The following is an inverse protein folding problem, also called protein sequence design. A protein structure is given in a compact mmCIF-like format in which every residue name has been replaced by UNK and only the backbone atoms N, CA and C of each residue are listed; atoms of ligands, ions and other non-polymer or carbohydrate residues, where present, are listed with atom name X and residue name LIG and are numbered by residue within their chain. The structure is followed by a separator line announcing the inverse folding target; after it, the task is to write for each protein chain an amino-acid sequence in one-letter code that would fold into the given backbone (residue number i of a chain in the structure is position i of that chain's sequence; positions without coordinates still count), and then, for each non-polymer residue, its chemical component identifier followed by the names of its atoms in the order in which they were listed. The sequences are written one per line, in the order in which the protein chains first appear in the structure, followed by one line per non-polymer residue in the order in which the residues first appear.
data_IF_348889907844
#
_entry.id   IF_348889907844
#
_cell.length_a   1.000
_cell.length_b   1.000
_cell.length_c   1.000
_cell.angle_alpha   90.00
_cell.angle_beta   90.00
_cell.angle_gamma   90.00
#
_symmetry.space_group_name_H-M   'P 1'
#
loop_
_entity.id
_entity.type
_entity.pdbx_description
1 polymer ?
#
# COMPACT_ATOMS: atom_id res chain seq x y z
N UNK A 1 -13.58 -9.77 71.11
CA UNK A 1 -12.27 -10.02 71.79
C UNK A 1 -11.51 -10.02 70.40
N UNK A 2 -10.39 -9.86 70.02
CA UNK A 2 -9.75 -8.30 70.12
C UNK A 2 -8.78 -7.94 68.89
N UNK A 3 -8.58 -6.57 68.48
CA UNK A 3 -7.59 -6.84 67.87
C UNK A 3 -6.22 -6.44 69.17
N UNK A 4 -4.79 -6.37 68.62
CA UNK A 4 -4.15 -5.50 67.65
C UNK A 4 -3.69 -6.45 66.48
N UNK A 5 -2.97 -5.67 65.65
CA UNK A 5 -1.53 -4.42 65.18
C UNK A 5 -2.18 -4.00 63.76
N UNK A 6 -1.58 -3.17 63.11
CA UNK A 6 -0.33 -2.12 63.28
C UNK A 6 0.73 -2.31 62.43
N UNK A 7 1.35 -2.14 61.34
CA UNK A 7 2.96 -2.24 61.36
C UNK A 7 3.16 -0.47 60.19
N UNK A 8 3.54 0.36 60.37
CA UNK A 8 3.92 1.23 60.25
C UNK A 8 4.99 1.97 59.96
N UNK A 9 5.57 2.49 58.69
CA UNK A 9 6.97 2.95 58.11
C UNK A 9 6.79 4.37 57.17
N UNK A 10 6.98 5.53 57.65
CA UNK A 10 6.85 6.46 56.78
C UNK A 10 8.58 7.09 56.84
N UNK A 11 9.03 7.28 55.96
CA UNK A 11 10.25 8.09 55.13
C UNK A 11 9.61 8.92 54.00
N UNK A 12 9.74 10.21 53.83
CA UNK A 12 10.42 11.12 54.47
C UNK A 12 11.37 11.68 53.72
N UNK A 13 10.94 11.90 52.12
CA UNK A 13 11.74 13.04 51.31
C UNK A 13 10.68 13.98 50.39
N UNK A 14 11.27 14.96 50.47
CA UNK A 14 10.39 16.07 49.61
C UNK A 14 10.43 16.92 49.11
N UNK A 15 10.36 17.57 47.64
CA UNK A 15 10.96 19.01 47.41
C UNK A 15 11.87 17.92 46.14
N UNK A 16 11.85 17.63 44.28
CA UNK A 16 11.43 18.97 43.85
C UNK A 16 10.59 18.87 42.51
N UNK A 17 10.32 20.48 41.97
CA UNK A 17 9.61 20.23 40.99
C UNK A 17 9.78 20.35 39.60
N UNK A 18 9.08 20.03 38.31
CA UNK A 18 8.81 20.41 37.06
C UNK A 18 8.75 18.47 36.56
N UNK A 19 7.87 18.38 35.51
CA UNK A 19 6.90 19.26 35.10
C UNK A 19 5.87 18.87 34.32
N UNK A 20 4.81 19.51 33.77
CA UNK A 20 3.30 19.05 32.96
C UNK A 20 4.03 18.48 31.63
N UNK A 21 3.57 17.95 31.02
CA UNK A 21 2.20 17.40 30.39
C UNK A 21 1.94 15.98 30.87
N UNK A 22 0.35 15.88 31.19
CA UNK A 22 -0.51 14.75 31.25
C UNK A 22 -1.37 14.57 29.26
N UNK A 23 -1.00 13.63 29.00
CA UNK A 23 -1.94 12.96 28.05
C UNK A 23 -3.11 12.82 28.35
N UNK A 24 -4.45 13.31 28.34
CA UNK A 24 -5.38 12.52 28.39
C UNK A 24 -6.44 12.16 27.34
N UNK A 25 -6.48 11.01 26.86
CA UNK A 25 -7.03 10.13 25.85
C UNK A 25 -8.39 10.78 25.78
N UNK A 26 -8.33 11.23 24.25
CA UNK A 26 -9.97 11.04 23.45
C UNK A 26 -10.53 9.78 23.31
N UNK A 27 -11.32 9.07 24.47
CA UNK A 27 -11.84 7.80 24.14
C UNK A 27 -13.44 8.00 23.17
N UNK A 28 -13.55 7.94 22.38
CA UNK A 28 -14.72 8.06 21.69
C UNK A 28 -15.52 7.08 21.69
N UNK A 29 -16.79 6.47 22.30
CA UNK A 29 -17.58 5.45 21.76
C UNK A 29 -18.59 5.53 22.75
N UNK A 30 -19.64 5.88 21.81
CA UNK A 30 -21.18 5.46 22.58
C UNK A 30 -21.88 4.94 21.31
N UNK A 31 -22.78 3.63 21.15
CA UNK A 31 -23.67 3.15 20.80
C UNK A 31 -25.00 4.01 20.48
N UNK A 32 -25.63 3.85 19.57
CA UNK A 32 -27.45 4.35 19.69
C UNK A 32 -27.89 3.32 19.22
N UNK A 33 -28.73 2.99 19.97
CA UNK A 33 -29.82 1.30 19.79
C UNK A 33 -30.63 1.59 18.75
N UNK A 34 -31.56 0.23 18.55
CA UNK A 34 -32.51 0.59 17.03
C UNK A 34 -34.16 1.16 17.70
N UNK A 35 -34.60 1.20 16.86
CA UNK A 35 -36.53 1.52 17.18
C UNK A 35 -36.63 2.42 15.63
N UNK A 36 -37.89 1.82 15.06
CA UNK A 36 -38.78 1.06 14.96
C UNK A 36 -39.51 1.03 13.50
N UNK A 37 -40.51 0.40 13.17
CA UNK A 37 -41.40 0.28 11.86
C UNK A 37 -42.05 1.50 11.80
N UNK A 38 -42.27 2.14 10.46
CA UNK A 38 -43.97 2.02 9.73
C UNK A 38 -43.73 1.86 8.16
N UNK A 39 -43.73 1.16 6.97
CA UNK A 39 -44.95 0.88 6.28
C UNK A 39 -45.50 2.68 5.51
N UNK A 40 -44.63 2.40 3.89
CA UNK A 40 -45.69 3.35 3.14
C UNK A 40 -45.72 3.05 1.91
N UNK A 41 -46.43 1.88 0.93
CA UNK A 41 -47.45 1.83 0.19
C UNK A 41 -46.86 2.00 -1.01
N UNK A 42 -47.23 0.85 -2.31
CA UNK A 42 -47.49 1.28 -3.24
C UNK A 42 -46.51 1.52 -4.85
N UNK A 43 -46.91 1.01 -5.85
CA UNK A 43 -47.05 -0.75 -6.70
C UNK A 43 -47.06 -0.72 -7.55
N UNK A 44 -46.80 -1.46 -8.61
CA UNK A 44 -45.71 -2.52 -9.86
C UNK A 44 -45.75 -2.10 -11.20
N UNK A 45 -45.07 -3.20 -11.57
CA UNK A 45 -44.91 -3.33 -12.84
C UNK A 45 -45.35 -2.38 -14.31
N UNK A 46 -43.82 -2.10 -15.25
CA UNK A 46 -44.14 -1.95 -16.95
C UNK A 46 -42.95 -2.86 -17.56
N UNK A 47 -43.14 -3.85 -17.58
CA UNK A 47 -42.04 -4.45 -18.44
C UNK A 47 -43.64 -4.90 -19.09
N UNK A 48 -43.33 -5.79 -20.77
CA UNK A 48 -44.11 -6.31 -21.50
C UNK A 48 -45.27 -5.55 -22.23
N UNK A 49 -45.05 -4.70 -23.21
CA UNK A 49 -45.88 -4.23 -23.91
C UNK A 49 -45.34 -4.03 -25.75
N UNK A 50 -46.20 -4.03 -26.83
CA UNK A 50 -45.65 -4.18 -28.15
C UNK A 50 -44.24 -4.39 -28.86
N UNK A 51 -44.58 -5.68 -29.16
CA UNK A 51 -43.66 -6.56 -30.45
C UNK A 51 -44.90 -5.90 -31.79
N UNK A 52 -44.41 -5.81 -32.70
CA UNK A 52 -45.41 -5.34 -34.22
C UNK A 52 -45.16 -4.14 -34.71
N UNK A 53 -44.83 -3.44 -35.25
CA UNK A 53 -45.23 -3.12 -36.33
C UNK A 53 -43.98 -3.33 -37.71
N UNK A 54 -45.08 -3.73 -38.62
CA UNK A 54 -44.35 -4.21 -40.06
C UNK A 54 -44.13 -3.07 -40.89
N UNK A 55 -43.27 -3.19 -41.58
CA UNK A 55 -42.95 -2.46 -43.02
C UNK A 55 -43.71 -1.20 -43.38
N UNK A 56 -42.35 0.15 -43.26
CA UNK A 56 -42.88 0.73 -44.11
C UNK A 56 -41.61 1.69 -44.65
N UNK A 57 -40.97 1.63 -46.13
CA UNK A 57 -40.25 1.69 -46.56
C UNK A 57 -39.93 2.59 -47.11
N UNK A 58 -38.73 4.00 -46.46
CA UNK A 58 -38.60 5.13 -47.17
C UNK A 58 -37.46 5.20 -46.87
N UNK A 59 -36.95 5.61 -48.61
CA UNK A 59 -35.70 5.40 -49.01
C UNK A 59 -35.01 6.81 -48.72
N UNK A 60 -34.66 7.08 -47.93
CA UNK A 60 -34.21 8.60 -47.22
C UNK A 60 -32.67 8.46 -47.88
N UNK A 61 -32.32 9.32 -49.11
CA UNK A 61 -30.89 9.76 -49.18
C UNK A 61 -30.19 10.78 -48.82
N UNK A 62 -29.60 10.38 -47.47
CA UNK A 62 -28.78 11.44 -46.60
C UNK A 62 -27.50 11.54 -48.02
N UNK A 63 -27.75 12.26 -48.46
CA UNK A 63 -26.27 12.62 -48.97
C UNK A 63 -25.33 13.70 -48.14
N UNK A 64 -24.90 13.21 -46.79
CA UNK A 64 -23.99 14.13 -45.88
C UNK A 64 -22.86 14.08 -46.41
N UNK A 65 -22.17 14.79 -47.20
CA UNK A 65 -20.55 14.88 -47.09
C UNK A 65 -20.08 14.95 -45.69
N UNK A 66 -19.44 13.61 -45.67
CA UNK A 66 -18.58 14.00 -44.17
C UNK A 66 -17.31 14.74 -44.36
N UNK A 67 -17.64 16.01 -44.27
CA UNK A 67 -16.40 17.00 -44.29
C UNK A 67 -15.87 16.08 -42.58
N UNK A 68 -14.91 15.65 -42.63
CA UNK A 68 -14.32 14.85 -41.67
C UNK A 68 -13.53 15.95 -40.70
N UNK A 69 -14.42 16.35 -40.03
CA UNK A 69 -13.61 17.31 -38.95
C UNK A 69 -13.12 16.40 -37.77
N UNK A 70 -11.31 16.42 -38.44
CA UNK A 70 -10.76 15.91 -37.37
C UNK A 70 -10.03 17.14 -36.78
N UNK A 71 -10.29 17.33 -35.62
CA UNK A 71 -10.35 18.09 -34.54
C UNK A 71 -9.16 17.46 -33.75
N UNK A 72 -7.95 17.82 -33.72
CA UNK A 72 -6.68 17.64 -33.20
C UNK A 72 -6.61 17.13 -31.50
N UNK A 73 -7.01 15.93 -31.59
CA UNK A 73 -7.20 15.24 -30.20
C UNK A 73 -5.97 15.23 -29.48
N UNK A 74 -4.81 15.26 -30.01
CA UNK A 74 -3.80 15.12 -29.24
C UNK A 74 -3.46 16.55 -28.03
N UNK A 75 -3.80 17.93 -28.43
CA UNK A 75 -3.68 19.41 -28.07
C UNK A 75 -4.50 19.22 -26.20
N UNK A 76 -5.13 18.23 -26.48
CA UNK A 76 -6.17 18.34 -25.08
C UNK A 76 -5.84 17.10 -24.16
N UNK A 77 -4.95 16.06 -24.63
CA UNK A 77 -4.71 15.21 -23.69
C UNK A 77 -3.09 15.31 -23.41
N UNK A 78 -2.08 16.53 -24.12
CA UNK A 78 -0.91 16.68 -22.96
C UNK A 78 -0.77 17.40 -21.70
N UNK A 79 -1.81 18.70 -21.99
CA UNK A 79 -1.74 19.88 -20.44
C UNK A 79 -2.93 19.04 -19.66
N UNK A 80 -3.23 17.71 -20.08
CA UNK A 80 -3.50 17.25 -18.61
C UNK A 80 -3.09 16.25 -18.12
N UNK A 81 -1.95 15.53 -18.83
CA UNK A 81 -1.44 14.77 -18.39
C UNK A 81 0.05 15.79 -17.89
N UNK A 82 0.11 16.96 -18.24
CA UNK A 82 1.40 17.71 -18.26
C UNK A 82 0.50 18.23 -16.19
N UNK A 83 -0.83 18.79 -16.38
CA UNK A 83 -1.37 19.38 -14.98
C UNK A 83 -1.49 17.65 -13.68
N UNK A 84 -1.49 16.59 -14.47
CA UNK A 84 -1.37 15.64 -13.20
C UNK A 84 -0.20 15.54 -12.33
N UNK A 85 1.00 15.25 -13.41
CA UNK A 85 2.19 15.12 -13.17
C UNK A 85 2.63 16.19 -12.43
N UNK A 86 2.25 17.92 -12.66
CA UNK A 86 2.69 19.29 -12.05
C UNK A 86 1.80 19.00 -10.13
N UNK A 87 0.54 18.03 -10.01
CA UNK A 87 0.38 17.76 -9.12
C UNK A 87 0.91 16.78 -8.21
N UNK A 88 1.44 15.76 -8.84
CA UNK A 88 2.15 14.69 -8.51
C UNK A 88 3.74 14.96 -7.77
N UNK A 89 4.21 15.96 -9.05
CA UNK A 89 5.90 16.37 -8.54
C UNK A 89 5.51 17.14 -7.37
N UNK A 90 4.77 18.25 -7.34
CA UNK A 90 4.39 19.34 -5.84
C UNK A 90 4.98 18.46 -4.91
N UNK A 91 5.92 19.07 -4.07
CA UNK A 91 7.11 19.25 -2.52
C UNK A 91 7.94 18.20 -3.02
N UNK A 92 8.38 17.78 -4.20
CA UNK A 92 9.42 16.96 -4.80
C UNK A 92 9.37 15.53 -4.73
N UNK A 93 7.24 15.54 -4.89
CA UNK A 93 6.84 13.82 -5.17
C UNK A 93 6.56 13.95 -4.03
N UNK A 94 7.05 14.18 -2.65
CA UNK A 94 7.02 13.35 -1.41
C UNK A 94 5.52 12.71 -1.01
N UNK A 95 4.41 13.20 -1.46
CA UNK A 95 3.08 12.20 -1.68
C UNK A 95 3.21 10.57 -2.46
N UNK A 96 3.69 10.84 -3.53
CA UNK A 96 3.77 9.52 -3.86
C UNK A 96 4.94 8.85 -3.78
N UNK A 97 5.86 9.43 -3.32
CA UNK A 97 7.14 8.87 -2.77
C UNK A 97 7.22 7.97 -1.34
N UNK A 98 6.22 8.75 -0.37
CA UNK A 98 6.19 8.47 0.82
C UNK A 98 5.61 7.14 1.17
N UNK A 99 5.17 6.39 0.70
CA UNK A 99 5.48 5.07 0.42
C UNK A 99 6.57 4.04 0.77
N UNK A 100 7.67 4.71 -0.38
CA UNK A 100 8.50 4.17 -0.87
C UNK A 100 9.62 4.52 0.13
N UNK A 101 9.45 6.13 1.19
CA UNK A 101 10.23 6.53 2.18
C UNK A 101 10.03 5.71 3.39
N UNK A 102 8.87 5.44 3.63
CA UNK A 102 8.42 4.44 4.63
C UNK A 102 8.73 3.18 4.64
N UNK A 103 8.97 2.62 3.81
CA UNK A 103 9.17 1.33 3.18
C UNK A 103 10.67 1.19 3.50
N UNK A 104 11.67 2.00 2.63
CA UNK A 104 12.68 2.45 3.17
C UNK A 104 13.12 2.43 4.62
N UNK A 105 12.51 3.08 5.52
CA UNK A 105 12.66 3.30 6.97
C UNK A 105 12.52 1.90 7.80
N UNK A 106 11.46 1.01 7.61
CA UNK A 106 11.12 -0.39 7.99
C UNK A 106 12.97 -1.04 7.85
N UNK A 107 13.11 -0.86 6.60
CA UNK A 107 14.15 -1.90 6.11
C UNK A 107 15.15 -1.34 6.94
N UNK A 108 15.96 0.25 7.14
CA UNK A 108 17.09 0.55 8.23
C UNK A 108 16.76 0.45 9.39
N UNK A 109 15.47 -0.02 10.06
CA UNK A 109 15.06 -0.38 11.24
C UNK A 109 15.41 -1.38 11.21
N UNK A 110 15.18 -2.52 10.57
CA UNK A 110 15.16 -3.94 10.70
C UNK A 110 16.95 -4.28 10.52
N UNK A 111 17.79 -3.90 9.37
CA UNK A 111 19.35 -3.58 9.55
C UNK A 111 20.08 -3.33 10.77
N UNK A 112 19.16 -1.92 11.31
CA UNK A 112 19.81 -1.78 12.98
C UNK A 112 19.62 -2.70 14.22
N UNK A 113 18.40 -3.19 14.09
CA UNK A 113 18.30 -4.48 14.77
C UNK A 113 19.13 -5.76 14.30
N UNK A 114 19.53 -5.76 13.34
CA UNK A 114 19.91 -6.96 13.05
C UNK A 114 21.85 -6.63 12.77
N UNK A 115 22.27 -5.71 13.45
CA UNK A 115 23.72 -5.49 13.28
C UNK A 115 23.84 -6.07 14.97
N UNK A 116 24.23 -6.79 14.76
CA UNK A 116 25.05 -7.60 16.32
C UNK A 116 25.76 -8.95 15.66
N UNK A 117 27.12 -8.99 16.17
CA UNK A 117 27.81 -10.34 15.69
C UNK A 117 27.28 -11.34 15.95
N UNK A 118 25.95 -12.03 16.60
CA UNK A 118 25.51 -12.81 16.23
C UNK A 118 23.72 -12.44 16.37
N UNK A 119 22.66 -12.51 15.58
CA UNK A 119 21.38 -12.22 15.80
C UNK A 119 20.96 -13.33 16.51
N UNK A 120 19.80 -13.14 17.27
CA UNK A 120 18.95 -14.35 18.03
C UNK A 120 18.13 -14.60 16.49
N UNK A 121 17.23 -15.81 17.25
CA UNK A 121 15.85 -15.71 16.39
C UNK A 121 14.32 -15.26 16.70
N UNK A 122 14.67 -13.98 17.83
CA UNK A 122 13.69 -13.77 17.94
C UNK A 122 14.16 -11.99 17.14
N UNK A 123 15.41 -11.85 17.24
CA UNK A 123 15.91 -10.45 15.84
C UNK A 123 15.21 -10.87 14.80
N UNK A 124 15.62 -11.85 13.92
CA UNK A 124 15.11 -12.33 12.68
C UNK A 124 13.61 -12.52 12.43
N UNK A 125 12.40 -12.89 13.83
CA UNK A 125 11.14 -12.69 13.65
C UNK A 125 10.72 -10.89 13.70
N UNK A 126 11.64 -10.26 14.69
CA UNK A 126 11.77 -8.45 14.83
C UNK A 126 11.77 -7.74 13.37
N UNK A 127 13.21 -8.33 12.50
CA UNK A 127 13.23 -8.29 10.80
C UNK A 127 11.50 -8.19 10.08
N UNK A 128 11.59 -9.37 10.27
CA UNK A 128 10.58 -9.97 9.42
C UNK A 128 9.26 -8.95 9.75
N UNK A 129 8.55 -9.05 10.98
CA UNK A 129 7.90 -7.87 11.22
C UNK A 129 8.11 -6.28 10.52
N UNK A 130 9.10 -6.31 10.49
CA UNK A 130 9.26 -4.73 9.76
C UNK A 130 9.25 -4.89 8.15
N UNK A 131 9.96 -5.81 7.55
CA UNK A 131 9.98 -6.57 5.97
C UNK A 131 8.45 -6.78 5.24
N UNK A 132 7.98 -7.55 6.02
CA UNK A 132 6.23 -8.14 5.74
C UNK A 132 5.61 -6.74 5.68
N UNK A 133 5.38 -5.55 6.15
CA UNK A 133 4.84 -4.81 6.40
C UNK A 133 5.17 -3.69 4.97
N UNK A 134 7.05 -3.84 4.88
CA UNK A 134 7.83 -2.76 4.12
C UNK A 134 7.41 -3.13 3.16
N UNK A 135 7.00 -4.33 2.52
CA UNK A 135 6.82 -4.65 1.10
C UNK A 135 5.78 -4.31 0.54
N UNK A 136 4.88 -3.46 0.81
CA UNK A 136 3.31 -2.92 0.65
C UNK A 136 2.66 -3.77 -0.35
N UNK A 137 2.30 -5.08 0.36
CA UNK A 137 1.48 -6.38 -0.54
C UNK A 137 1.97 -6.53 -1.92
N UNK A 138 3.25 -6.33 -2.24
CA UNK A 138 3.69 -7.25 -3.20
C UNK A 138 4.28 -8.33 -3.55
N UNK A 139 4.62 -9.53 -2.69
CA UNK A 139 4.41 -11.01 -2.49
C UNK A 139 3.67 -11.67 -1.76
N UNK A 140 3.28 -12.94 -1.91
CA UNK A 140 2.65 -13.86 -0.70
C UNK A 140 3.63 -14.24 0.19
N UNK A 141 3.62 -14.21 1.68
CA UNK A 141 4.59 -14.85 2.37
C UNK A 141 3.68 -15.79 3.10
N UNK A 142 3.50 -16.92 3.94
CA UNK A 142 3.56 -17.69 4.43
C UNK A 142 3.00 -16.79 5.94
N UNK A 143 1.94 -16.83 6.57
CA UNK A 143 1.67 -16.19 8.09
C UNK A 143 2.19 -17.11 8.82
N UNK A 144 2.20 -16.43 10.04
CA UNK A 144 2.44 -17.61 11.14
C UNK A 144 1.23 -18.21 11.96
N UNK A 145 1.32 -19.34 12.42
CA UNK A 145 -0.18 -19.97 12.54
C UNK A 145 -1.27 -19.23 13.34
N UNK A 146 -1.89 -18.36 12.51
CA UNK A 146 -3.28 -17.78 13.30
C UNK A 146 -3.97 -17.14 12.10
N UNK A 147 -3.60 -17.39 10.56
CA UNK A 147 -4.46 -16.86 9.76
C UNK A 147 -5.59 -17.80 9.51
N UNK A 148 -7.01 -17.40 9.53
CA UNK A 148 -8.09 -18.01 8.72
C UNK A 148 -7.89 -19.06 7.24
N UNK A 149 -8.23 -20.07 7.13
CA UNK A 149 -8.24 -20.13 5.71
C UNK A 149 -8.86 -19.33 4.74
N UNK A 150 -9.87 -18.80 5.32
CA UNK A 150 -10.79 -17.75 4.54
C UNK A 150 -9.80 -16.46 4.45
N UNK A 151 -8.94 -16.11 5.45
CA UNK A 151 -7.78 -14.88 4.74
C UNK A 151 -6.74 -15.28 4.20
N UNK A 152 -6.06 -16.17 4.47
CA UNK A 152 -5.20 -17.01 3.49
C UNK A 152 -5.93 -17.33 1.80
N UNK A 153 -6.96 -17.37 1.78
CA UNK A 153 -7.48 -17.78 0.11
C UNK A 153 -7.87 -16.18 -0.19
N UNK A 154 -8.30 -15.35 0.57
CA UNK A 154 -8.98 -13.90 0.40
C UNK A 154 -7.59 -13.51 -0.49
N UNK A 155 -6.48 -13.59 0.51
CA UNK A 155 -5.04 -13.06 0.05
C UNK A 155 -4.65 -13.45 -1.72
N UNK A 156 -4.79 -14.77 -1.49
CA UNK A 156 -4.46 -15.97 -2.55
C UNK A 156 -5.14 -15.20 -4.01
N UNK A 157 -6.60 -15.09 -4.10
CA UNK A 157 -7.65 -14.68 -4.89
C UNK A 157 -7.35 -13.53 -5.36
N UNK A 158 -7.02 -11.90 -4.30
CA UNK A 158 -7.19 -10.42 -4.52
C UNK A 158 -5.18 -10.60 -5.57
N UNK A 159 -4.55 -11.29 -5.55
CA UNK A 159 -2.96 -11.56 -6.05
C UNK A 159 -3.18 -12.23 -7.32
N UNK A 160 -3.63 -13.34 -7.24
CA UNK A 160 -4.00 -14.19 -8.54
C UNK A 160 -5.40 -14.37 -9.21
N UNK A 161 -6.55 -13.94 -8.91
CA UNK A 161 -8.02 -13.91 -9.44
C UNK A 161 -8.05 -13.01 -10.33
N UNK A 162 -7.23 -12.08 -10.74
CA UNK A 162 -7.53 -11.52 -12.23
C UNK A 162 -8.34 -10.07 -12.11
N UNK A 163 -8.22 -9.60 -11.23
CA UNK A 163 -9.14 -7.70 -11.49
C UNK A 163 -8.59 -6.65 -10.96
N UNK A 164 -7.71 -6.20 -9.41
CA UNK A 164 -7.65 -5.42 -8.59
C UNK A 164 -5.61 -6.14 -8.24
N UNK A 165 -5.07 -5.09 -8.56
CA UNK A 165 -3.58 -4.94 -8.58
C UNK A 165 -3.41 -4.45 -6.72
N UNK A 166 -3.04 -5.41 -6.32
CA UNK A 166 -2.90 -4.60 -4.17
C UNK A 166 -1.62 -4.24 -4.08
N UNK A 167 -0.47 -4.97 -5.19
CA UNK A 167 0.46 -4.39 -5.15
C UNK A 167 1.37 -3.18 -4.82
N UNK A 168 1.70 -2.01 -3.94
CA UNK A 168 1.51 -0.76 -3.86
C UNK A 168 2.36 -0.21 -4.66
N UNK A 169 3.50 -0.69 -4.74
CA UNK A 169 4.88 -0.34 -5.82
C UNK A 169 4.18 0.07 -7.29
N UNK A 170 3.71 -1.08 -7.53
CA UNK A 170 3.06 -1.40 -8.80
C UNK A 170 1.98 -0.32 -9.39
N UNK A 171 0.79 -0.06 -8.08
CA UNK A 171 0.19 1.39 -8.31
C UNK A 171 0.88 2.38 -8.52
N UNK A 172 1.73 2.64 -7.95
CA UNK A 172 2.47 3.78 -7.65
C UNK A 172 3.20 3.96 -9.25
N UNK A 173 3.46 3.35 -9.92
CA UNK A 173 4.53 2.75 -11.02
C UNK A 173 3.26 3.54 -12.42
N UNK A 174 2.31 2.69 -12.00
CA UNK A 174 1.04 2.96 -12.99
C UNK A 174 0.63 4.42 -12.82
N UNK A 175 0.54 5.17 -11.90
CA UNK A 175 -0.07 6.18 -11.16
C UNK A 175 1.13 7.42 -11.87
N UNK A 176 2.09 6.91 -12.45
CA UNK A 176 3.11 7.99 -12.73
C UNK A 176 3.40 7.57 -13.95
N UNK A 177 3.57 6.60 -14.49
CA UNK A 177 3.79 5.91 -15.78
C UNK A 177 2.33 6.99 -17.03
N UNK A 178 1.37 6.70 -16.52
CA UNK A 178 0.10 6.92 -16.92
C UNK A 178 -0.03 8.21 -17.88
N UNK A 179 0.80 9.28 -17.83
CA UNK A 179 1.25 10.84 -18.16
C UNK A 179 2.68 10.80 -19.22
N UNK A 180 2.91 9.26 -19.27
CA UNK A 180 4.38 9.46 -19.84
C UNK A 180 4.85 8.75 -20.94
N UNK A 181 5.23 9.59 -22.04
CA UNK A 181 5.43 9.09 -23.29
C UNK A 181 6.83 8.80 -23.98
N UNK A 182 8.11 8.26 -23.00
CA UNK A 182 9.15 8.08 -22.95
C UNK A 182 9.01 6.51 -23.01
N UNK A 183 9.39 5.55 -23.80
CA UNK A 183 9.02 3.73 -23.73
C UNK A 183 10.59 3.89 -22.95
N UNK A 184 11.38 3.87 -22.71
CA UNK A 184 12.94 4.15 -22.10
C UNK A 184 12.72 4.33 -20.60
N UNK A 185 11.89 5.25 -20.44
CA UNK A 185 11.73 5.72 -18.77
C UNK A 185 10.72 4.78 -18.42
N UNK A 186 9.59 4.33 -18.79
CA UNK A 186 9.16 3.83 -18.40
C UNK A 186 9.23 2.00 -18.25
N UNK A 187 9.98 1.79 -19.46
CA UNK A 187 10.87 0.60 -18.91
C UNK A 187 12.00 0.54 -17.77
N UNK A 188 12.52 1.53 -17.84
CA UNK A 188 13.41 1.21 -16.47
C UNK A 188 12.81 1.74 -15.07
N UNK A 189 11.66 2.29 -15.01
CA UNK A 189 11.20 2.28 -13.85
C UNK A 189 10.09 0.65 -13.58
N UNK A 190 9.89 0.65 -14.80
CA UNK A 190 9.05 -1.15 -14.40
C UNK A 190 10.28 -1.93 -13.88
N UNK A 191 11.59 -2.22 -14.82
CA UNK A 191 12.60 -2.88 -14.26
C UNK A 191 13.02 -2.86 -12.74
N UNK A 192 13.40 -1.43 -12.36
CA UNK A 192 13.55 -1.05 -11.20
C UNK A 192 12.03 -1.72 -10.14
N UNK A 193 10.91 -1.53 -10.59
CA UNK A 193 9.77 -1.97 -9.50
C UNK A 193 9.86 -3.56 -9.63
N UNK A 194 10.14 -4.30 -10.58
CA UNK A 194 10.46 -5.83 -10.75
C UNK A 194 11.34 -5.81 -10.20
N UNK A 195 12.64 -5.48 -10.07
CA UNK A 195 13.49 -5.73 -8.91
C UNK A 195 13.84 -5.72 -7.61
N UNK A 196 12.58 -4.57 -7.11
CA UNK A 196 12.24 -4.06 -5.68
C UNK A 196 11.65 -5.18 -5.23
N UNK A 197 10.95 -5.74 -5.95
CA UNK A 197 9.92 -6.84 -5.33
C UNK A 197 10.04 -8.50 -5.62
N UNK A 198 11.43 -8.47 -6.50
CA UNK A 198 11.87 -9.64 -5.78
C UNK A 198 13.01 -9.58 -4.83
N UNK A 199 13.61 -8.67 -4.22
CA UNK A 199 14.59 -8.30 -3.63
C UNK A 199 14.11 -8.33 -2.43
N UNK A 200 12.72 -7.99 -2.11
CA UNK A 200 11.28 -7.99 -1.30
C UNK A 200 11.24 -9.26 -1.14
N UNK A 201 11.09 -9.98 -2.10
CA UNK A 201 10.89 -11.76 -1.60
C UNK A 201 11.99 -12.67 -1.01
N UNK A 202 13.46 -12.07 -1.78
CA UNK A 202 13.91 -13.20 -1.44
C UNK A 202 14.58 -12.66 0.13
N UNK A 203 14.22 -11.41 0.33
CA UNK A 203 15.12 -10.86 2.19
C UNK A 203 13.85 -11.89 3.08
N UNK A 204 12.49 -11.74 2.32
CA UNK A 204 10.99 -12.53 3.57
C UNK A 204 12.13 -14.02 3.76
N UNK A 205 12.05 -14.66 2.55
CA UNK A 205 12.50 -16.11 2.12
C UNK A 205 13.98 -16.32 2.82
N UNK A 206 15.14 -15.46 2.96
CA UNK A 206 16.17 -15.64 3.57
C UNK A 206 15.84 -15.17 5.20
N UNK A 207 15.02 -14.66 5.48
CA UNK A 207 14.78 -13.94 6.95
C UNK A 207 13.82 -15.19 8.13
N UNK A 208 13.03 -15.85 6.84
CA UNK A 208 11.90 -16.77 7.28
C UNK A 208 13.02 -17.64 7.53
N UNK A 209 13.69 -18.58 6.94
CA UNK A 209 14.41 -19.60 6.98
C UNK A 209 15.44 -19.42 7.89
N UNK A 210 15.86 -18.21 8.08
CA UNK A 210 16.94 -18.45 9.41
C UNK A 210 15.85 -17.97 10.80
N UNK A 211 14.64 -17.51 10.98
CA UNK A 211 13.80 -18.05 11.74
C UNK A 211 13.27 -19.42 12.26
N UNK A 212 13.32 -19.91 10.92
CA UNK A 212 13.69 -21.80 11.13
C UNK A 212 14.75 -22.17 11.56
N UNK A 213 16.08 -21.37 12.51
CA UNK A 213 17.54 -22.30 12.50
C UNK A 213 18.13 -22.78 11.70
N UNK A 214 17.80 -22.85 10.41
CA UNK A 214 18.57 -22.54 9.40
C UNK A 214 20.27 -21.84 9.00
N UNK A 215 21.45 -23.11 9.15
CA UNK A 215 22.69 -22.04 9.16
C UNK A 215 22.86 -21.09 8.06
N UNK A 216 22.05 -20.40 7.85
CA UNK A 216 22.65 -18.94 7.01
C UNK A 216 23.54 -17.86 7.96
N UNK A 217 25.04 -17.94 6.78
CA UNK A 217 25.86 -16.25 7.69
C UNK A 217 25.07 -15.43 7.60
N UNK A 218 25.20 -14.76 8.92
CA UNK A 218 24.54 -13.66 8.91
C UNK A 218 25.20 -12.09 7.73
N UNK A 219 26.70 -12.18 7.02
CA UNK A 219 26.58 -11.53 5.95
C UNK A 219 25.73 -11.81 4.70
N UNK A 220 24.98 -13.14 4.49
CA UNK A 220 24.33 -13.23 3.22
C UNK A 220 22.89 -12.64 3.67
N UNK A 221 22.25 -12.35 4.98
CA UNK A 221 21.03 -11.70 5.68
C UNK A 221 21.46 -9.61 5.24
N UNK A 222 22.66 -9.72 5.63
CA UNK A 222 23.20 -8.06 5.39
C UNK A 222 23.18 -7.77 4.42
N UNK A 223 23.61 -8.64 2.99
CA UNK A 223 23.48 -8.22 2.01
C UNK A 223 22.18 -8.21 1.28
N UNK A 224 21.20 -8.92 1.33
CA UNK A 224 20.33 -9.33 1.22
C UNK A 224 19.30 -7.72 1.24
N UNK A 225 19.81 -7.21 2.64
CA UNK A 225 18.70 -6.09 3.39
C UNK A 225 19.66 -5.06 2.72
N UNK A 226 20.81 -4.76 1.98
CA UNK A 226 21.52 -3.57 1.76
C UNK A 226 20.90 -3.67 -0.04
N UNK A 227 20.98 -4.94 -0.60
CA UNK A 227 20.43 -4.95 -1.99
C UNK A 227 18.83 -4.50 -1.91
N UNK A 228 18.30 -4.60 -1.23
CA UNK A 228 17.28 -4.24 -0.85
C UNK A 228 16.98 -2.50 -0.71
N UNK A 229 17.67 -2.16 0.03
CA UNK A 229 17.71 -0.97 0.41
C UNK A 229 18.38 0.05 -1.46
N UNK A 230 18.91 -0.54 -1.92
CA UNK A 230 19.63 -0.30 -3.04
C UNK A 230 18.29 -0.29 -4.00
N UNK A 231 17.44 -1.55 -4.09
CA UNK A 231 16.48 -1.36 -5.19
C UNK A 231 15.05 -0.30 -4.53
N UNK A 232 14.99 -0.05 -3.28
CA UNK A 232 14.16 1.34 -3.11
C UNK A 232 14.57 2.52 -3.56
N UNK A 233 16.31 2.88 -3.51
CA UNK A 233 17.00 3.95 -3.85
C UNK A 233 16.72 4.29 -5.63
N UNK A 234 16.86 3.01 -6.07
CA UNK A 234 16.70 2.68 -7.74
C UNK A 234 15.34 3.07 -7.78
N UNK A 235 14.67 2.28 -7.56
CA UNK A 235 12.76 2.67 -7.58
C UNK A 235 11.86 3.81 -7.46
N UNK A 236 12.91 4.37 -6.08
CA UNK A 236 12.62 5.92 -5.94
C UNK A 236 12.90 7.34 -6.98
N UNK A 237 14.34 6.79 -7.51
CA UNK A 237 15.31 7.76 -8.16
C UNK A 237 14.44 7.46 -9.93
N UNK A 238 13.89 6.36 -10.04
CA UNK A 238 12.85 6.54 -11.36
C UNK A 238 11.90 6.86 -11.23
N UNK A 239 11.26 6.17 -10.18
CA UNK A 239 9.77 7.72 -10.26
C UNK A 239 10.15 9.03 -10.06
N UNK A 240 11.16 9.52 -9.26
CA UNK A 240 11.24 11.05 -9.68
C UNK A 240 12.06 11.21 -11.32
N UNK A 241 12.52 10.60 -11.89
CA UNK A 241 13.06 10.84 -13.00
C UNK A 241 11.53 11.18 -14.19
N UNK A 242 10.49 9.92 -13.89
CA UNK A 242 9.34 9.74 -14.70
C UNK A 242 8.26 11.15 -14.07
N UNK A 243 8.67 12.13 -12.94
CA UNK A 243 8.25 13.05 -12.32
C UNK A 243 8.75 14.37 -12.91
N UNK A 244 9.68 13.96 -13.76
CA UNK A 244 11.04 15.12 -13.85
C UNK A 244 11.19 15.95 -12.72
N UNK A 245 11.97 15.16 -11.42
CA UNK A 245 12.74 15.26 -10.33
C UNK A 245 13.79 15.74 -10.38
N UNK A 246 14.68 14.30 -11.09
CA UNK A 246 15.94 14.24 -11.31
C UNK A 246 16.48 13.71 -12.79
#
# INVERSE_FOLDING_TARGET
KLRPSIGCVTLGGRVSRKSIVKFKAIANANCVDKEEHTNSKNNPTRREALASIKNLSLRVVFATSTAQLYLPQEATASWIGEFWRSRQSQNDGAKILAPIRSSRTKILEAKSGLDKEAPTVEDYKLALDLVRPASLNCYVYESDSGETFEEKVSRIQQQFGGAVEVCTFKILLKNVVLYISDEKLIQYATEACTRLINQFSMLDDILDRACQMEDIPAESIRRELEATIDALDAFELALQKCLGLA
#
